data_IF_466726408095
#
_entry.id   IF_466726408095
#
_cell.length_a   1.000
_cell.length_b   1.000
_cell.length_c   1.000
_cell.angle_alpha   90.00
_cell.angle_beta   90.00
_cell.angle_gamma   90.00
#
_symmetry.space_group_name_H-M   'P 1'
#
loop_
_entity.id
_entity.type
_entity.pdbx_description
1 polymer ?
#
# COMPACT_ATOMS: atom_id res chain seq x y z
N UNK A 1 -66.82 17.50 -11.62
CA UNK A 1 -66.81 16.67 -10.29
C UNK A 1 -65.29 17.08 -10.19
N UNK A 2 -64.68 18.10 -9.18
CA UNK A 2 -64.93 17.91 -7.72
C UNK A 2 -63.64 16.83 -6.84
N UNK A 3 -62.45 17.75 -6.80
CA UNK A 3 -62.90 18.54 -5.28
C UNK A 3 -62.96 17.77 -3.67
N UNK A 4 -62.72 18.07 -2.75
CA UNK A 4 -61.00 18.88 -1.96
C UNK A 4 -60.00 17.78 -2.28
N UNK A 5 -58.92 17.35 -1.86
CA UNK A 5 -58.15 17.66 -0.65
C UNK A 5 -57.19 17.15 -0.39
N UNK A 6 -55.82 17.77 0.01
CA UNK A 6 -55.34 18.58 1.46
C UNK A 6 -56.30 18.58 2.61
N UNK A 7 -55.62 18.36 3.54
CA UNK A 7 -54.34 19.13 4.72
C UNK A 7 -53.79 18.15 5.53
N UNK A 8 -52.52 18.32 5.76
CA UNK A 8 -51.90 18.39 7.32
C UNK A 8 -50.76 18.30 7.37
N UNK A 9 -50.21 19.18 7.74
CA UNK A 9 -48.04 19.01 7.86
C UNK A 9 -47.98 19.03 9.40
N UNK A 10 -47.01 19.43 9.81
CA UNK A 10 -45.98 18.99 11.05
C UNK A 10 -45.63 18.60 11.88
N UNK A 11 -44.41 18.05 12.84
CA UNK A 11 -43.18 18.78 12.20
C UNK A 11 -41.84 17.41 12.79
N UNK A 12 -40.36 17.89 12.36
CA UNK A 12 -39.75 17.38 12.55
C UNK A 12 -39.21 16.80 14.16
N UNK A 13 -39.11 15.90 14.44
CA UNK A 13 -38.40 15.09 15.30
C UNK A 13 -37.01 14.78 15.58
N UNK A 14 -36.05 15.59 15.87
CA UNK A 14 -34.68 15.33 15.87
C UNK A 14 -34.44 14.05 16.57
N UNK A 15 -33.49 13.28 16.03
CA UNK A 15 -32.74 12.01 17.18
C UNK A 15 -31.32 11.83 16.84
N UNK A 16 -30.76 13.05 16.03
CA UNK A 16 -29.20 13.17 16.30
C UNK A 16 -28.43 12.40 17.01
N UNK A 17 -28.78 10.97 17.64
CA UNK A 17 -28.06 10.36 18.49
C UNK A 17 -27.55 8.94 18.12
N UNK A 18 -26.38 9.41 17.13
CA UNK A 18 -25.52 8.49 16.70
C UNK A 18 -24.77 8.28 17.75
N UNK A 19 -24.86 7.04 18.17
CA UNK A 19 -23.55 6.32 19.63
C UNK A 19 -22.29 7.11 19.34
N UNK A 20 -22.30 8.03 20.30
CA UNK A 20 -20.69 8.83 20.61
C UNK A 20 -19.74 7.79 21.30
N UNK A 21 -20.31 6.29 21.57
CA UNK A 21 -19.55 5.03 21.89
C UNK A 21 -19.06 4.28 21.19
N UNK A 22 -19.26 4.53 20.05
CA UNK A 22 -19.15 3.81 19.06
C UNK A 22 -18.06 4.72 17.86
N UNK A 23 -18.00 5.75 17.98
CA UNK A 23 -16.90 6.61 17.35
C UNK A 23 -15.77 6.54 18.59
N UNK A 24 -15.85 7.19 19.69
CA UNK A 24 -14.59 6.52 20.56
C UNK A 24 -14.01 5.35 20.67
N UNK A 25 -14.81 4.17 20.18
CA UNK A 25 -14.18 3.13 20.29
C UNK A 25 -13.13 2.66 19.65
N UNK A 26 -13.59 2.86 17.63
CA UNK A 26 -12.85 2.81 16.73
C UNK A 26 -11.64 3.78 16.97
N UNK A 27 -11.25 5.04 17.23
CA UNK A 27 -10.15 5.08 17.23
C UNK A 27 -9.46 5.02 18.46
N UNK A 28 -9.96 4.27 19.52
CA UNK A 28 -8.83 3.70 20.55
C UNK A 28 -7.96 2.52 20.10
N UNK A 29 -9.13 1.69 19.01
CA UNK A 29 -8.78 0.40 18.02
C UNK A 29 -7.27 1.04 16.85
N UNK A 30 -8.11 1.95 16.16
CA UNK A 30 -6.91 2.66 15.46
C UNK A 30 -5.28 3.00 16.14
N UNK A 31 -5.60 3.25 17.50
CA UNK A 31 -4.22 3.63 18.44
C UNK A 31 -3.70 2.56 18.75
N UNK A 32 -4.20 1.80 19.08
CA UNK A 32 -3.83 0.53 19.73
C UNK A 32 -3.38 -0.42 18.61
N UNK A 33 -3.64 -0.69 16.83
CA UNK A 33 -3.17 -0.65 15.77
C UNK A 33 -1.97 -0.21 15.74
N UNK A 34 -1.57 1.12 15.55
CA UNK A 34 -0.34 1.59 15.01
C UNK A 34 0.77 1.74 16.42
N UNK A 35 0.25 1.57 17.56
CA UNK A 35 1.45 1.41 18.84
C UNK A 35 1.88 -0.36 18.46
N UNK A 36 1.06 -1.42 17.92
CA UNK A 36 1.44 -2.30 18.16
C UNK A 36 2.82 -2.66 16.73
N UNK A 37 2.07 -1.96 15.73
CA UNK A 37 2.88 -1.51 14.27
C UNK A 37 4.15 -1.09 14.42
N UNK A 38 3.70 -0.15 15.62
CA UNK A 38 5.57 0.41 16.22
C UNK A 38 6.22 -0.45 16.53
N UNK A 39 5.65 -1.16 17.80
CA UNK A 39 6.84 -2.28 18.55
C UNK A 39 7.23 -3.28 17.81
N UNK A 40 6.85 -4.18 16.76
CA UNK A 40 7.20 -4.99 15.79
C UNK A 40 8.04 -4.37 15.03
N UNK A 41 8.18 -3.33 14.30
CA UNK A 41 9.12 -2.48 13.23
C UNK A 41 10.57 -2.17 15.08
N UNK A 42 10.07 -1.58 15.55
CA UNK A 42 10.45 -1.44 16.90
C UNK A 42 12.25 -2.48 17.08
N UNK A 43 10.99 -4.18 17.03
CA UNK A 43 11.60 -4.71 17.35
C UNK A 43 13.01 -5.65 16.72
N UNK A 44 12.19 -5.47 15.12
CA UNK A 44 12.95 -5.36 14.26
C UNK A 44 14.30 -4.93 13.98
N UNK A 45 14.29 -3.53 14.41
CA UNK A 45 15.42 -3.02 14.30
C UNK A 45 16.53 -3.31 15.38
N UNK A 46 16.06 -3.70 16.71
CA UNK A 46 16.82 -3.67 17.78
C UNK A 46 17.89 -5.38 17.62
N UNK A 47 16.71 -6.35 17.25
CA UNK A 47 17.35 -7.74 16.92
C UNK A 47 18.60 -7.67 15.95
N UNK A 48 19.45 -6.71 15.92
CA UNK A 48 20.80 -6.97 15.19
C UNK A 48 22.08 -6.36 15.44
N UNK A 49 22.20 -6.09 16.41
CA UNK A 49 23.43 -5.68 17.04
C UNK A 49 23.63 -6.22 18.05
N UNK A 50 23.20 -7.77 18.86
CA UNK A 50 23.69 -8.58 19.98
C UNK A 50 24.35 -9.83 19.47
N UNK A 51 24.71 -9.53 18.96
CA UNK A 51 26.01 -11.29 18.45
C UNK A 51 27.59 -10.75 18.25
N UNK A 52 28.35 -10.16 18.96
CA UNK A 52 30.20 -10.49 18.55
C UNK A 52 30.46 -10.20 20.07
N UNK A 53 30.30 -11.43 21.20
CA UNK A 53 31.06 -11.28 22.28
C UNK A 53 31.44 -13.11 22.86
N UNK A 54 32.69 -13.03 22.19
CA UNK A 54 33.39 -14.44 23.35
C UNK A 54 34.97 -14.03 22.48
N UNK A 55 35.52 -13.91 24.08
CA UNK A 55 36.96 -14.51 23.87
C UNK A 55 37.99 -13.36 24.43
N UNK A 56 38.40 -13.54 25.86
CA UNK A 56 39.43 -13.48 26.96
C UNK A 56 40.48 -11.98 26.37
N UNK A 57 40.89 -11.18 27.56
CA UNK A 57 42.19 -10.68 27.23
C UNK A 57 43.29 -11.81 28.35
N UNK A 58 44.74 -11.94 28.20
CA UNK A 58 45.39 -11.46 28.43
C UNK A 58 46.84 -12.10 27.99
N UNK A 59 48.05 -11.53 28.20
CA UNK A 59 48.53 -10.05 28.92
C UNK A 59 49.48 -9.49 28.15
N UNK A 60 49.42 -7.63 27.99
CA UNK A 60 50.43 -6.86 27.20
C UNK A 60 52.01 -6.98 27.51
N UNK A 61 52.63 -6.61 26.07
CA UNK A 61 53.67 -6.40 25.99
C UNK A 61 54.41 -5.41 24.81
N UNK A 62 54.84 -4.14 24.83
CA UNK A 62 55.85 -3.85 24.03
C UNK A 62 54.86 -2.49 23.37
N UNK A 63 55.51 -1.28 23.49
CA UNK A 63 54.96 -0.35 22.68
C UNK A 63 55.86 -0.21 21.89
N UNK A 64 55.19 -0.41 19.92
CA UNK A 64 56.11 0.17 19.52
C UNK A 64 55.21 1.39 18.27
N UNK A 65 55.80 2.47 17.58
CA UNK A 65 54.79 3.40 16.75
C UNK A 65 54.33 2.83 15.80
N UNK A 66 53.00 2.20 15.45
CA UNK A 66 52.75 1.25 14.25
C UNK A 66 52.19 2.95 13.66
N UNK A 67 52.05 3.22 12.26
CA UNK A 67 51.74 3.94 11.17
C UNK A 67 50.16 3.30 11.34
N UNK A 68 49.59 3.61 11.77
CA UNK A 68 48.07 2.96 11.87
C UNK A 68 47.26 3.64 10.79
N UNK A 69 47.86 3.36 9.52
CA UNK A 69 46.87 3.47 7.98
C UNK A 69 45.81 2.64 8.14
N UNK A 70 44.93 3.41 8.44
CA UNK A 70 43.54 2.76 8.33
C UNK A 70 42.98 2.16 6.87
N UNK A 71 42.86 0.44 7.24
CA UNK A 71 42.72 -0.04 5.62
C UNK A 71 41.27 0.39 5.35
N UNK A 72 40.95 2.03 4.59
CA UNK A 72 39.83 2.20 4.37
C UNK A 72 39.11 0.68 3.58
N UNK A 73 37.84 -0.10 4.70
CA UNK A 73 37.34 -1.30 3.57
C UNK A 73 36.42 -0.10 2.54
N UNK A 74 36.82 -0.59 1.57
CA UNK A 74 36.16 0.26 -0.09
C UNK A 74 34.75 -1.09 0.29
N UNK A 75 33.22 0.07 -0.09
CA UNK A 75 31.73 -0.81 -0.04
C UNK A 75 31.91 -1.58 -0.84
N UNK A 76 31.25 -2.47 -0.92
CA UNK A 76 31.11 -3.45 -2.05
C UNK A 76 30.48 -2.90 -3.10
N UNK A 77 29.80 -1.38 -2.77
CA UNK A 77 28.63 -0.92 -3.65
C UNK A 77 29.27 0.51 -4.33
N UNK A 78 30.71 0.89 -3.89
CA UNK A 78 31.86 2.10 -3.91
C UNK A 78 32.75 2.04 -5.42
N UNK A 79 31.56 2.93 -6.36
CA UNK A 79 31.88 2.82 -7.58
C UNK A 79 30.60 2.12 -8.48
N UNK A 80 29.54 1.76 -7.69
CA UNK A 80 28.37 1.43 -8.72
C UNK A 80 27.53 2.88 -9.26
N UNK A 81 27.67 3.40 -10.19
CA UNK A 81 26.77 4.30 -11.56
C UNK A 81 25.30 4.17 -10.65
N UNK A 82 24.69 5.76 -10.39
CA UNK A 82 23.02 5.71 -10.41
C UNK A 82 22.76 5.45 -11.86
N UNK A 83 21.48 4.84 -11.89
CA UNK A 83 20.73 4.38 -13.04
C UNK A 83 19.89 5.62 -13.26
N UNK A 84 19.99 6.24 -14.89
CA UNK A 84 19.43 6.88 -14.99
C UNK A 84 17.86 6.67 -14.59
N UNK A 85 16.94 8.20 -14.13
CA UNK A 85 14.98 7.89 -13.38
C UNK A 85 14.85 7.85 -14.98
N UNK A 86 13.84 6.99 -14.56
CA UNK A 86 12.66 6.78 -15.14
C UNK A 86 11.91 8.12 -15.31
N UNK A 87 11.37 8.32 -16.51
CA UNK A 87 10.85 10.17 -17.24
C UNK A 87 9.70 10.18 -15.95
N UNK A 88 8.66 9.19 -16.29
CA UNK A 88 7.46 9.31 -15.97
C UNK A 88 7.63 9.83 -14.28
N UNK A 89 8.47 9.21 -13.49
CA UNK A 89 8.65 9.19 -11.66
C UNK A 89 9.80 10.53 -11.85
N UNK A 90 10.44 10.78 -12.86
CA UNK A 90 11.48 12.51 -12.15
C UNK A 90 10.20 13.32 -12.58
N UNK A 91 9.65 13.26 -13.47
CA UNK A 91 8.53 13.97 -13.75
C UNK A 91 7.23 14.86 -13.07
N UNK A 92 7.04 13.43 -12.36
CA UNK A 92 6.20 13.16 -11.12
C UNK A 92 6.68 13.78 -9.77
N UNK A 93 7.93 13.47 -9.17
CA UNK A 93 8.64 14.32 -8.54
C UNK A 93 9.37 15.74 -8.63
N UNK A 94 9.41 16.16 -9.74
CA UNK A 94 9.49 17.44 -10.10
C UNK A 94 8.08 18.19 -10.07
N UNK A 95 6.77 17.68 -10.18
CA UNK A 95 5.15 18.10 -9.35
C UNK A 95 5.34 17.99 -8.28
N UNK A 96 6.09 17.28 -7.44
CA UNK A 96 5.75 17.38 -5.92
C UNK A 96 6.93 18.03 -5.62
N UNK A 97 7.49 18.57 -5.65
CA UNK A 97 8.95 19.10 -5.39
C UNK A 97 8.37 20.38 -5.47
N UNK A 98 7.80 21.24 -6.64
CA UNK A 98 7.12 22.43 -7.31
C UNK A 98 6.21 23.24 -6.27
N UNK A 99 6.40 24.26 -5.67
CA UNK A 99 5.73 25.12 -4.67
C UNK A 99 4.77 26.07 -5.33
N UNK A 100 5.02 26.19 -6.17
CA UNK A 100 3.34 27.20 -7.38
C UNK A 100 2.22 26.49 -6.94
N UNK A 101 1.16 27.11 -6.66
CA UNK A 101 -0.13 26.97 -6.23
C UNK A 101 -0.95 26.30 -7.54
N UNK A 102 -0.45 27.06 -8.84
CA UNK A 102 -1.26 26.45 -10.38
C UNK A 102 -0.36 25.50 -10.73
N UNK A 103 0.57 24.54 -10.28
CA UNK A 103 1.07 23.23 -10.94
C UNK A 103 -0.27 22.26 -10.97
N UNK A 104 -0.09 22.14 -12.16
CA UNK A 104 -0.86 20.54 -12.32
C UNK A 104 -0.17 19.41 -12.91
N UNK A 105 -0.56 18.50 -12.53
CA UNK A 105 -0.03 16.83 -12.81
C UNK A 105 -1.41 16.40 -14.20
N UNK A 106 -0.10 16.73 -15.35
CA UNK A 106 -0.47 15.69 -16.24
C UNK A 106 0.68 14.71 -16.68
N UNK A 107 1.61 13.84 -15.87
CA UNK A 107 2.25 12.97 -15.77
C UNK A 107 2.28 11.87 -15.76
N UNK A 108 1.19 11.27 -15.06
CA UNK A 108 0.53 9.95 -14.83
C UNK A 108 -0.86 9.90 -14.78
N UNK A 109 -0.50 8.63 -15.83
CA UNK A 109 -2.42 8.60 -16.09
C UNK A 109 -3.22 7.75 -15.12
N UNK A 110 -2.89 8.73 -13.92
CA UNK A 110 -4.01 7.86 -13.17
C UNK A 110 -5.39 9.02 -12.77
N UNK A 111 -6.64 8.37 -12.73
CA UNK A 111 -8.27 9.21 -12.62
C UNK A 111 -7.93 10.13 -11.54
N UNK A 112 -8.22 11.33 -11.27
CA UNK A 112 -8.59 12.35 -10.60
C UNK A 112 -9.87 12.85 -10.31
N UNK A 113 -10.34 13.26 -9.38
CA UNK A 113 -10.96 14.52 -8.90
C UNK A 113 -11.09 15.64 -9.31
N UNK A 114 -12.26 16.33 -9.58
CA UNK A 114 -12.04 17.57 -9.97
C UNK A 114 -11.27 18.77 -9.10
N UNK A 115 -10.91 18.21 -8.20
CA UNK A 115 -9.75 18.79 -7.34
C UNK A 115 -8.62 18.58 -7.03
N UNK A 116 -8.03 17.36 -8.31
CA UNK A 116 -7.29 17.01 -8.45
C UNK A 116 -6.32 15.86 -7.55
N UNK A 117 -7.87 15.49 -6.60
CA UNK A 117 -7.29 13.92 -5.68
C UNK A 117 -7.29 12.94 -6.06
N UNK A 118 -6.47 12.15 -5.74
CA UNK A 118 -6.44 10.58 -6.39
C UNK A 118 -8.19 10.02 -5.70
N UNK A 119 -8.61 9.37 -6.94
CA UNK A 119 -10.06 8.89 -6.79
C UNK A 119 -9.84 7.29 -6.67
N UNK A 120 -10.90 6.97 -5.26
CA UNK A 120 -10.72 5.75 -5.09
C UNK A 120 -12.09 5.09 -5.50
N UNK A 121 -12.50 4.42 -6.55
CA UNK A 121 -14.12 3.79 -7.08
C UNK A 121 -15.17 3.30 -6.12
N UNK A 122 -16.12 3.46 -5.63
CA UNK A 122 -17.18 3.26 -4.74
C UNK A 122 -17.01 1.75 -4.74
N UNK A 123 -16.99 1.29 -5.95
CA UNK A 123 -17.36 -0.61 -5.75
C UNK A 123 -15.81 -0.98 -5.07
N UNK A 124 -15.02 -0.47 -5.16
CA UNK A 124 -13.20 -1.22 -4.52
C UNK A 124 -13.36 -0.58 -3.52
N UNK A 125 -14.12 0.59 -2.67
CA UNK A 125 -14.36 0.71 -1.69
C UNK A 125 -15.16 -0.37 -0.70
N UNK A 126 -15.81 -0.36 -1.30
CA UNK A 126 -17.09 -2.15 -0.60
C UNK A 126 -16.57 -3.01 -1.16
N UNK A 127 -16.17 -3.59 -2.18
CA UNK A 127 -14.23 -4.86 -2.06
C UNK A 127 -13.90 -5.03 -0.98
N UNK A 128 -12.94 -3.63 -0.77
CA UNK A 128 -11.83 -3.47 0.47
C UNK A 128 -12.65 -3.97 1.91
N UNK A 129 -13.91 -3.63 2.13
CA UNK A 129 -14.61 -3.64 3.19
C UNK A 129 -14.94 -5.29 3.39
N UNK A 130 -15.44 -5.61 2.09
CA UNK A 130 -16.03 -7.61 2.10
C UNK A 130 -14.72 -8.21 2.46
N UNK A 131 -13.36 -7.69 2.17
CA UNK A 131 -12.30 -8.21 2.07
C UNK A 131 -11.93 -8.38 3.38
N UNK A 132 -11.49 -6.87 3.95
CA UNK A 132 -11.47 -7.04 5.50
C UNK A 132 -11.91 -7.42 6.50
N UNK A 133 -13.48 -7.76 6.30
CA UNK A 133 -14.48 -8.24 6.88
C UNK A 133 -14.80 -9.79 6.91
N UNK A 134 -13.77 -10.92 6.05
CA UNK A 134 -14.26 -12.44 5.76
C UNK A 134 -12.80 -13.09 6.66
N UNK A 135 -13.08 -13.02 7.92
CA UNK A 135 -11.86 -14.17 8.74
C UNK A 135 -11.88 -15.31 8.02
N UNK A 136 -12.16 -15.74 7.09
CA UNK A 136 -12.01 -17.02 6.35
C UNK A 136 -10.58 -16.71 4.81
N UNK A 137 -10.96 -15.28 4.88
CA UNK A 137 -9.24 -15.11 4.06
C UNK A 137 -8.08 -14.98 4.62
N UNK A 138 -6.98 -15.43 3.93
CA UNK A 138 -5.72 -15.62 4.17
C UNK A 138 -4.80 -14.66 4.00
N UNK A 139 -3.55 -14.55 3.62
CA UNK A 139 -2.07 -14.23 3.40
C UNK A 139 -1.39 -15.12 2.42
N UNK A 140 -1.73 -16.69 2.59
CA UNK A 140 -0.61 -17.93 1.92
C UNK A 140 -0.47 -17.21 0.43
N UNK A 141 0.05 -18.38 0.01
CA UNK A 141 0.45 -17.54 -1.71
C UNK A 141 -0.39 -18.19 -2.28
N UNK A 142 -1.00 -17.59 -3.62
CA UNK A 142 -1.63 -17.96 -4.77
C UNK A 142 -1.47 -18.99 -5.40
N UNK A 143 -1.83 -19.94 -6.19
CA UNK A 143 -1.38 -20.68 -7.15
C UNK A 143 -0.64 -19.64 -8.38
N UNK A 144 0.68 -20.58 -8.70
CA UNK A 144 1.09 -19.83 -9.64
C UNK A 144 0.59 -19.35 -11.27
N UNK A 145 -1.02 -19.41 -11.67
CA UNK A 145 -1.48 -18.62 -12.49
C UNK A 145 -2.33 -17.94 -12.17
N UNK A 146 -2.39 -17.51 -10.78
CA UNK A 146 -3.40 -16.33 -9.78
C UNK A 146 -4.47 -17.28 -9.16
N UNK A 147 -5.77 -16.26 -8.88
CA UNK A 147 -6.35 -16.59 -8.34
C UNK A 147 -7.57 -16.94 -9.47
N UNK A 148 -8.30 -18.48 -9.81
CA UNK A 148 -9.02 -18.52 -10.69
C UNK A 148 -10.24 -17.56 -11.28
N UNK A 149 -10.76 -17.49 -10.16
CA UNK A 149 -12.26 -16.50 -9.89
C UNK A 149 -11.94 -15.10 -10.23
N UNK A 150 -10.70 -14.24 -10.53
CA UNK A 150 -9.96 -13.50 -10.56
C UNK A 150 -9.88 -13.43 -12.61
N UNK A 151 -9.09 -14.46 -13.12
CA UNK A 151 -9.03 -14.28 -14.31
C UNK A 151 -10.22 -14.57 -15.05
N UNK A 152 -11.11 -15.43 -14.61
CA UNK A 152 -12.12 -15.85 -15.40
C UNK A 152 -12.96 -14.37 -14.88
N UNK A 153 -12.92 -13.62 -14.30
CA UNK A 153 -13.61 -12.28 -14.40
C UNK A 153 -13.01 -11.77 -14.91
N UNK A 154 -12.15 -10.71 -14.97
CA UNK A 154 -11.00 -10.57 -16.18
C UNK A 154 -11.06 -11.01 -17.72
N UNK A 155 -11.35 -12.07 -17.81
CA UNK A 155 -11.50 -12.14 -19.39
C UNK A 155 -12.85 -12.25 -19.98
N UNK A 156 -13.81 -12.39 -18.70
CA UNK A 156 -15.24 -11.91 -18.83
C UNK A 156 -15.20 -10.66 -19.17
N UNK A 157 -14.95 -9.81 -18.60
CA UNK A 157 -14.75 -8.43 -18.70
C UNK A 157 -14.49 -7.70 -20.16
N UNK A 158 -13.04 -8.57 -20.00
CA UNK A 158 -12.42 -8.46 -21.75
C UNK A 158 -12.58 -8.75 -22.93
N UNK A 159 -13.46 -10.27 -23.16
CA UNK A 159 -14.24 -10.87 -23.91
C UNK A 159 -15.48 -10.75 -24.13
N UNK A 160 -15.94 -10.58 -22.96
CA UNK A 160 -17.40 -10.36 -22.91
C UNK A 160 -18.10 -11.92 -22.72
N UNK A 161 -18.58 -12.27 -21.67
CA UNK A 161 -19.29 -13.72 -20.86
C UNK A 161 -19.17 -14.67 -21.69
N UNK A 162 -20.18 -13.91 -23.13
CA UNK A 162 -20.58 -15.00 -23.57
C UNK A 162 -19.63 -15.32 -25.06
N UNK A 163 -18.91 -14.97 -24.81
CA UNK A 163 -17.20 -14.95 -26.11
C UNK A 163 -16.95 -17.20 -26.73
N UNK A 164 -17.36 -16.61 -27.76
CA UNK A 164 -16.84 -17.87 -28.29
C UNK A 164 -15.10 -18.45 -27.80
N UNK A 165 -14.37 -17.69 -27.62
CA UNK A 165 -12.94 -17.71 -26.93
C UNK A 165 -13.12 -18.68 -25.94
N UNK A 166 -13.97 -18.07 -24.71
CA UNK A 166 -14.46 -18.53 -23.51
C UNK A 166 -14.74 -19.97 -23.54
N UNK A 167 -16.05 -20.53 -24.79
CA UNK A 167 -16.96 -21.17 -24.99
C UNK A 167 -16.31 -22.47 -25.44
N UNK A 168 -15.06 -21.94 -26.59
CA UNK A 168 -14.22 -23.35 -26.64
C UNK A 168 -12.98 -23.43 -26.41
N UNK A 169 -12.55 -22.87 -24.85
CA UNK A 169 -11.67 -23.04 -24.05
C UNK A 169 -10.55 -22.67 -25.09
N UNK A 170 -10.43 -21.81 -25.72
CA UNK A 170 -9.23 -20.85 -26.52
C UNK A 170 -8.61 -19.88 -25.78
N UNK A 171 -9.03 -19.49 -24.36
CA UNK A 171 -8.35 -18.27 -23.96
C UNK A 171 -7.52 -19.17 -23.08
N UNK A 172 -6.01 -18.40 -22.20
CA UNK A 172 -5.26 -19.12 -21.65
C UNK A 172 -4.84 -18.29 -20.94
N UNK A 173 -5.12 -18.10 -19.33
CA UNK A 173 -4.60 -17.40 -18.38
C UNK A 173 -3.46 -17.45 -17.21
N UNK A 174 -3.05 -16.40 -16.93
CA UNK A 174 -2.14 -16.50 -15.91
C UNK A 174 -1.32 -14.96 -15.38
N UNK A 175 -2.17 -14.47 -13.84
CA UNK A 175 -2.00 -13.38 -13.24
C UNK A 175 -0.01 -13.42 -13.43
N UNK A 176 -0.02 -12.72 -14.42
CA UNK A 176 1.61 -12.29 -14.02
C UNK A 176 1.80 -11.05 -13.21
N UNK A 177 2.92 -11.38 -12.81
CA UNK A 177 2.98 -10.72 -10.85
C UNK A 177 3.61 -9.08 -11.07
N UNK A 178 3.20 -8.72 -12.11
CA UNK A 178 3.09 -7.07 -11.91
C UNK A 178 2.20 -6.40 -10.66
N UNK A 179 1.36 -6.93 -10.48
CA UNK A 179 0.47 -6.34 -9.30
C UNK A 179 1.16 -6.51 -8.12
N UNK A 180 1.86 -7.48 -7.52
CA UNK A 180 2.29 -7.66 -6.74
C UNK A 180 3.53 -7.07 -5.96
N UNK A 181 4.37 -6.32 -7.13
CA UNK A 181 5.53 -5.56 -6.93
C UNK A 181 5.09 -3.85 -6.87
N UNK A 182 4.06 -3.41 -7.26
CA UNK A 182 3.72 -2.40 -6.74
C UNK A 182 2.82 -1.96 -5.59
N UNK A 183 2.24 -3.12 -5.08
CA UNK A 183 1.53 -3.16 -3.45
C UNK A 183 2.86 -3.02 -2.26
N UNK A 184 4.34 -4.15 -2.68
CA UNK A 184 4.89 -3.96 -2.12
C UNK A 184 5.87 -3.13 -1.91
N UNK A 185 6.28 -1.59 -3.42
CA UNK A 185 7.13 -0.88 -3.17
C UNK A 185 6.75 0.52 -2.20
N UNK A 186 5.25 0.51 -2.12
CA UNK A 186 4.27 1.45 -1.24
C UNK A 186 4.83 1.37 0.33
N UNK A 187 4.93 -0.03 0.74
CA UNK A 187 5.04 -0.27 1.90
C UNK A 187 6.59 -0.23 2.07
N UNK A 188 7.31 0.36 1.61
CA UNK A 188 8.90 0.74 1.63
C UNK A 188 9.48 1.89 1.54
N UNK A 189 8.43 3.29 1.24
CA UNK A 189 8.55 4.42 0.90
C UNK A 189 7.89 5.53 1.73
N UNK A 190 7.62 4.66 2.69
CA UNK A 190 6.69 5.30 3.87
C UNK A 190 7.89 5.45 5.35
#
# INVERSE_FOLDING_TARGET
>A
MSRKSEEDEEPVADNGERNKSEEDDDDEKESKLKQVFKDIVGFAVRSREDEDEDAAESPKKKKSAKKETSRKRMSHFEGIPVAPPIEVFFMNKMYMDETDPKKVNLTVGAYRTEEGKPWVLPVVREAEKMIAADDTLNHEYLPVLGLEAFTEAACALVLGENSPAIRDKRVSECLTAVFYFLKFQSLLMT
#
